data_IF_889183049607
#
_entry.id   IF_889183049607
#
_cell.length_a   1.000
_cell.length_b   1.000
_cell.length_c   1.000
_cell.angle_alpha   90.00
_cell.angle_beta   90.00
_cell.angle_gamma   90.00
#
_symmetry.space_group_name_H-M   'P 1'
#
loop_
_entity.id
_entity.type
_entity.pdbx_description
1 polymer ?
#
# COMPACT_ATOMS: atom_id res chain seq x y z
N UNK A 1 -7.76 21.69 12.50
CA UNK A 1 -7.98 21.52 10.77
C UNK A 1 -8.57 20.32 10.64
N UNK A 2 -9.93 20.34 9.95
CA UNK A 2 -10.15 19.04 9.74
C UNK A 2 -9.41 18.87 8.33
N UNK A 3 -9.09 17.42 8.90
CA UNK A 3 -8.31 16.61 7.49
C UNK A 3 -9.98 15.80 6.84
N UNK A 4 -9.59 16.61 5.31
CA UNK A 4 -10.92 16.35 4.49
C UNK A 4 -9.98 15.82 3.48
N UNK A 5 -10.07 13.95 4.19
CA UNK A 5 -9.99 12.80 3.59
C UNK A 5 -10.80 12.34 2.21
N UNK A 6 -10.63 11.99 1.18
CA UNK A 6 -11.23 11.25 0.20
C UNK A 6 -11.48 9.83 0.51
N UNK A 7 -10.24 9.02 1.20
CA UNK A 7 -10.08 7.71 1.45
C UNK A 7 -11.06 7.29 2.03
N UNK A 8 -12.22 6.17 1.67
CA UNK A 8 -13.16 5.83 3.24
C UNK A 8 -13.16 3.92 2.51
N UNK A 9 -13.22 3.36 3.14
CA UNK A 9 -13.09 2.02 3.09
C UNK A 9 -14.52 2.12 2.38
N UNK A 10 -14.60 0.92 1.57
CA UNK A 10 -15.98 0.61 0.42
C UNK A 10 -16.08 1.70 -0.42
N UNK A 11 -15.48 3.05 -0.45
CA UNK A 11 -15.86 3.86 -1.61
C UNK A 11 -14.59 3.21 -2.82
N UNK A 12 -14.72 3.94 -4.20
CA UNK A 12 -13.78 4.19 -4.99
C UNK A 12 -12.72 5.27 -4.13
N UNK A 13 -11.78 4.64 -4.65
CA UNK A 13 -10.30 4.96 -4.10
C UNK A 13 -9.87 6.26 -4.35
N UNK A 14 -9.68 7.67 -3.89
CA UNK A 14 -9.03 8.62 -4.43
C UNK A 14 -8.27 8.53 -5.72
N UNK A 15 -8.78 8.65 -7.39
CA UNK A 15 -7.70 9.03 -7.96
C UNK A 15 -6.87 9.89 -7.89
N UNK A 16 -5.42 9.13 -8.68
CA UNK A 16 -4.12 10.00 -8.78
C UNK A 16 -3.71 9.50 -10.56
N UNK A 17 -3.07 10.42 -10.93
CA UNK A 17 -1.86 10.77 -11.71
C UNK A 17 -1.22 11.79 -11.55
N UNK A 18 0.19 10.90 -11.27
CA UNK A 18 1.75 12.14 -11.48
C UNK A 18 3.01 11.21 -12.06
N UNK A 19 4.01 12.09 -11.80
CA UNK A 19 4.79 11.49 -12.08
C UNK A 19 5.61 10.43 -11.34
N UNK A 20 5.85 9.11 -11.74
CA UNK A 20 7.17 8.28 -10.49
C UNK A 20 8.60 7.82 -11.34
N UNK A 21 9.51 7.73 -10.53
CA UNK A 21 10.51 6.60 -11.39
C UNK A 21 10.11 5.06 -11.48
N UNK A 22 10.53 4.55 -12.57
CA UNK A 22 10.04 3.47 -12.70
C UNK A 22 10.65 2.49 -13.65
N UNK A 23 11.92 1.92 -13.18
CA UNK A 23 13.04 0.90 -13.25
C UNK A 23 13.96 1.87 -13.82
N UNK A 24 14.29 2.80 -13.12
CA UNK A 24 15.24 4.27 -13.32
C UNK A 24 15.05 5.36 -14.55
N UNK A 25 13.52 5.37 -15.00
CA UNK A 25 13.44 6.44 -15.70
C UNK A 25 11.87 6.98 -15.35
N UNK A 26 11.58 8.26 -15.34
CA UNK A 26 10.41 9.07 -15.34
C UNK A 26 9.20 8.59 -16.46
N UNK A 27 8.31 7.89 -15.43
CA UNK A 27 7.08 7.68 -15.99
C UNK A 27 5.73 8.66 -15.22
N UNK A 28 4.59 8.97 -16.42
CA UNK A 28 3.74 9.41 -15.48
C UNK A 28 2.57 8.14 -15.41
N UNK A 29 2.25 7.49 -14.23
CA UNK A 29 1.39 6.92 -13.78
C UNK A 29 -0.18 7.51 -13.35
N UNK A 30 -0.83 6.09 -13.37
CA UNK A 30 -2.21 6.70 -12.88
C UNK A 30 -2.93 5.30 -11.71
N UNK A 31 -3.95 5.74 -11.26
CA UNK A 31 -4.62 4.31 -10.04
C UNK A 31 -5.49 3.78 -11.56
N UNK A 32 -6.08 4.37 -12.34
CA UNK A 32 -6.74 3.60 -13.15
C UNK A 32 -6.20 2.95 -13.94
N UNK A 33 -4.47 3.11 -14.31
CA UNK A 33 -3.87 1.95 -15.29
C UNK A 33 -3.69 0.94 -14.82
N UNK A 34 -3.86 0.39 -13.19
CA UNK A 34 -4.17 -0.66 -12.42
C UNK A 34 -5.51 -1.10 -12.26
N UNK A 35 -6.44 -1.25 -13.18
CA UNK A 35 -7.48 -1.62 -13.23
C UNK A 35 -7.26 -2.94 -13.35
N UNK A 36 -7.90 -4.14 -12.73
CA UNK A 36 -8.03 -5.60 -12.82
C UNK A 36 -7.11 -5.83 -12.05
N UNK A 37 -6.27 -4.92 -11.33
CA UNK A 37 -5.19 -5.44 -10.46
C UNK A 37 -5.40 -5.12 -9.09
N UNK A 38 -4.57 -5.62 -7.95
CA UNK A 38 -4.94 -4.90 -6.57
C UNK A 38 -3.71 -3.98 -6.66
N UNK A 39 -4.47 -3.17 -6.13
CA UNK A 39 -3.02 -1.98 -5.99
C UNK A 39 -2.95 -1.97 -3.81
N UNK A 40 -1.53 -1.98 -3.81
CA UNK A 40 -0.89 -1.19 -2.28
C UNK A 40 -0.58 0.06 -2.51
N UNK A 41 -0.68 0.92 -2.30
CA UNK A 41 -0.02 2.16 -2.33
C UNK A 41 -0.21 2.50 -1.04
N UNK A 42 1.70 2.73 -0.76
CA UNK A 42 1.69 3.32 0.60
C UNK A 42 2.65 4.77 0.56
N UNK A 43 2.97 5.46 1.25
CA UNK A 43 2.75 6.70 1.78
C UNK A 43 4.23 6.58 2.47
N UNK A 44 5.79 7.38 2.39
CA UNK A 44 6.45 7.35 3.56
C UNK A 44 6.86 9.16 3.57
N UNK A 45 7.28 9.61 4.68
CA UNK A 45 7.57 11.07 4.88
C UNK A 45 8.42 11.54 3.79
N UNK A 46 9.40 11.26 3.57
CA UNK A 46 10.51 11.82 3.12
C UNK A 46 11.70 11.24 2.65
N UNK A 47 12.80 11.22 1.35
CA UNK A 47 13.49 10.45 0.78
C UNK A 47 14.66 11.36 2.15
N UNK A 48 15.84 9.91 1.88
CA UNK A 48 17.53 10.57 2.58
C UNK A 48 17.61 10.58 3.93
N UNK A 49 16.10 10.16 4.38
CA UNK A 49 15.97 9.89 5.71
C UNK A 49 16.14 8.37 6.85
N UNK A 50 15.44 7.81 7.79
CA UNK A 50 16.05 6.73 8.48
C UNK A 50 15.26 5.65 8.56
N UNK A 51 14.18 5.59 8.38
CA UNK A 51 13.23 4.48 8.60
C UNK A 51 12.39 4.51 7.03
N UNK A 52 12.33 5.20 6.45
CA UNK A 52 11.76 5.27 4.66
C UNK A 52 12.60 3.98 3.87
N UNK A 53 14.15 4.11 4.05
CA UNK A 53 14.29 3.12 3.37
C UNK A 53 14.37 2.07 3.26
N UNK A 54 14.06 1.88 4.73
CA UNK A 54 14.12 0.33 5.42
C UNK A 54 12.36 -0.19 4.78
N UNK A 55 11.37 0.10 4.88
CA UNK A 55 10.20 0.15 3.98
C UNK A 55 10.13 -0.01 2.59
N UNK A 56 10.33 0.78 1.71
CA UNK A 56 10.58 0.94 0.48
C UNK A 56 11.48 -0.45 -0.07
N UNK A 57 12.86 -0.54 0.61
CA UNK A 57 13.43 -2.07 0.29
C UNK A 57 12.79 -2.96 0.65
N UNK A 58 11.86 -2.78 2.03
CA UNK A 58 11.67 -4.28 2.12
C UNK A 58 10.17 -4.40 1.44
N UNK A 59 9.52 -3.65 0.83
CA UNK A 59 8.58 -4.08 -0.41
C UNK A 59 9.22 -4.14 -1.80
N UNK A 60 10.13 -3.60 -1.93
CA UNK A 60 10.66 -3.75 -3.26
C UNK A 60 11.37 -5.14 -3.33
N UNK A 61 11.99 -5.39 -2.24
CA UNK A 61 12.54 -7.05 -2.29
C UNK A 61 11.40 -7.71 -2.44
N UNK A 62 10.15 -7.89 -1.96
CA UNK A 62 9.54 -8.78 -1.68
C UNK A 62 7.89 -8.24 -3.17
N UNK A 63 8.56 -7.33 -4.60
CA UNK A 63 7.82 -7.13 -4.90
C UNK A 63 6.80 -8.53 -6.06
N UNK A 64 8.09 -9.29 -6.26
CA UNK A 64 7.64 -10.49 -6.97
C UNK A 64 6.43 -11.18 -6.42
N UNK A 65 6.32 -11.54 -4.69
CA UNK A 65 5.57 -12.26 -4.13
C UNK A 65 3.95 -11.37 -4.56
N UNK A 66 3.71 -10.18 -4.73
CA UNK A 66 2.70 -9.06 -5.22
C UNK A 66 2.12 -9.50 -6.55
N UNK A 67 3.03 -9.56 -6.90
CA UNK A 67 3.05 -9.77 -8.73
C UNK A 67 2.68 -10.86 -9.05
N UNK A 68 3.08 -11.83 -8.41
CA UNK A 68 2.57 -13.37 -8.12
C UNK A 68 0.95 -13.37 -8.14
N UNK A 69 0.81 -12.84 -6.87
CA UNK A 69 -0.49 -12.57 -6.14
C UNK A 69 -1.72 -11.40 -7.43
N UNK A 70 -1.30 -10.70 -8.50
CA UNK A 70 -2.23 -10.00 -9.34
C UNK A 70 -1.87 -8.53 -8.20
N UNK A 71 -0.82 -8.07 -7.49
CA UNK A 71 -1.02 -7.31 -6.82
C UNK A 71 0.46 -6.01 -7.31
N UNK A 72 -0.03 -4.89 -7.41
CA UNK A 72 1.36 -3.73 -7.48
C UNK A 72 1.15 -3.12 -6.51
N UNK A 73 2.94 -3.10 -6.06
CA UNK A 73 2.91 -2.35 -5.03
C UNK A 73 3.42 -0.51 -5.70
N UNK A 74 3.11 0.51 -4.88
CA UNK A 74 3.20 1.86 -5.40
C UNK A 74 3.87 2.63 -3.75
N UNK A 75 5.43 3.14 -3.75
CA UNK A 75 5.90 4.06 -3.15
C UNK A 75 5.48 5.44 -3.83
N UNK A 76 4.77 6.14 -2.37
CA UNK A 76 4.87 7.79 -2.83
C UNK A 76 4.93 8.79 -1.48
N UNK A 77 5.79 9.80 -1.83
CA UNK A 77 5.97 10.87 -0.66
C UNK A 77 6.08 11.90 -1.55
N UNK A 78 5.84 13.30 -0.63
CA UNK A 78 5.63 14.69 -1.40
C UNK A 78 7.47 15.16 -2.08
N UNK A 79 8.40 13.94 -2.03
CA UNK A 79 9.69 14.83 -2.79
C UNK A 79 9.80 14.70 -4.37
N UNK A 80 10.23 15.75 -5.46
CA UNK A 80 10.22 15.33 -6.23
C UNK A 80 10.40 14.64 -7.53
N UNK A 81 10.26 13.38 -8.26
CA UNK A 81 10.65 12.61 -9.13
C UNK A 81 12.17 12.59 -9.01
N UNK A 82 12.91 13.47 -9.09
CA UNK A 82 14.17 13.63 -9.24
C UNK A 82 15.09 13.16 -8.15
N UNK A 83 14.69 13.75 -6.97
CA UNK A 83 14.79 13.60 -5.64
C UNK A 83 14.81 12.09 -5.71
N UNK A 84 13.53 11.12 -5.85
CA UNK A 84 13.46 9.82 -5.99
C UNK A 84 14.68 9.02 -6.71
N UNK A 85 15.07 9.77 -7.77
CA UNK A 85 16.15 9.11 -8.95
C UNK A 85 17.72 8.99 -8.62
N UNK A 86 17.73 10.37 -7.72
CA UNK A 86 18.86 10.40 -6.72
C UNK A 86 19.46 9.24 -5.54
N UNK A 87 17.91 9.42 -4.94
CA UNK A 87 18.10 8.01 -3.40
C UNK A 87 18.00 7.13 -3.91
N UNK A 88 17.47 6.28 -5.54
CA UNK A 88 17.60 5.33 -6.10
C UNK A 88 18.79 4.91 -6.72
N UNK A 89 19.71 5.58 -7.19
CA UNK A 89 21.23 5.69 -7.87
C UNK A 89 21.98 5.29 -6.24
N UNK A 90 21.79 6.29 -5.66
CA UNK A 90 22.66 5.96 -4.28
C UNK A 90 22.48 3.98 -3.84
N UNK A 91 23.92 3.66 -3.43
CA UNK A 91 24.00 2.30 -2.78
C UNK A 91 23.00 2.60 -1.29
N UNK A 92 22.04 1.14 -0.97
CA UNK A 92 21.41 0.55 -0.08
C UNK A 92 23.07 1.11 1.33
N UNK A 93 24.14 0.74 1.34
CA UNK A 93 25.01 1.10 2.07
C UNK A 93 25.43 2.26 2.51
N UNK A 94 24.80 3.36 2.26
CA UNK A 94 24.98 4.80 2.14
C UNK A 94 23.86 5.51 2.61
N UNK A 95 22.90 4.77 2.88
CA UNK A 95 21.17 4.98 3.05
C UNK A 95 20.12 5.45 2.11
N UNK A 96 21.24 4.99 0.66
CA UNK A 96 20.47 4.79 -0.79
C UNK A 96 19.13 3.67 -0.50
N UNK A 97 18.38 3.64 -1.63
CA UNK A 97 17.47 2.67 -1.93
C UNK A 97 17.75 1.63 -3.03
N UNK A 98 19.15 1.92 -4.30
CA UNK A 98 19.42 0.71 -4.69
C UNK A 98 18.72 0.99 -5.81
N UNK A 99 18.59 -0.65 -6.60
CA UNK A 99 17.49 -0.40 -7.79
C UNK A 99 16.49 -1.13 -7.46
N UNK A 100 15.20 -0.41 -7.50
CA UNK A 100 13.74 -0.31 -6.98
C UNK A 100 12.63 -1.18 -8.16
N UNK A 101 12.55 -2.48 -7.63
CA UNK A 101 11.09 -3.15 -7.87
C UNK A 101 9.76 -2.36 -8.31
N UNK A 102 9.33 -0.99 -7.73
CA UNK A 102 8.35 -0.61 -7.77
C UNK A 102 8.66 0.87 -8.15
N UNK A 103 7.46 1.00 -8.49
CA UNK A 103 7.37 2.58 -8.78
C UNK A 103 7.49 3.15 -7.57
N UNK A 104 8.46 4.60 -7.63
CA UNK A 104 8.12 5.70 -6.60
C UNK A 104 7.87 7.25 -7.41
N UNK A 105 6.22 7.15 -6.99
CA UNK A 105 5.28 8.47 -7.38
C UNK A 105 5.59 9.18 -6.02
N UNK A 106 5.90 10.58 -7.12
CA UNK A 106 6.20 11.76 -6.20
C UNK A 106 5.07 13.03 -6.33
N UNK A 107 4.31 13.56 -5.27
CA UNK A 107 3.75 14.29 -5.14
C UNK A 107 3.69 15.26 -4.46
N UNK A 108 4.79 16.46 -5.02
CA UNK A 108 5.35 17.70 -4.60
C UNK A 108 4.14 18.61 -4.58
N UNK A 109 2.70 18.74 -5.30
CA UNK A 109 1.74 19.28 -4.93
C UNK A 109 0.67 19.02 -3.82
N UNK A 110 1.57 17.82 -3.06
CA UNK A 110 0.85 17.52 -2.05
C UNK A 110 -0.66 16.95 -2.04
N UNK A 111 -1.24 16.75 -3.22
CA UNK A 111 -3.13 17.02 -3.44
C UNK A 111 -2.92 15.09 -3.60
N UNK A 112 -2.11 14.00 -3.74
CA UNK A 112 -2.47 12.71 -3.34
C UNK A 112 -2.29 12.59 -2.25
N UNK A 113 -1.12 13.14 -1.20
CA UNK A 113 -1.49 12.67 0.20
C UNK A 113 -2.68 13.41 1.10
N UNK A 114 -2.84 14.49 0.72
CA UNK A 114 -4.31 15.28 0.99
C UNK A 114 -5.51 14.73 0.94
N UNK A 115 -5.57 13.99 -0.23
CA UNK A 115 -7.16 13.11 -0.99
C UNK A 115 -6.79 12.03 -0.12
N UNK A 116 -5.84 11.04 0.24
CA UNK A 116 -5.89 10.27 1.05
C UNK A 116 -5.72 10.31 2.46
N UNK A 117 -5.78 11.60 2.84
CA UNK A 117 -5.72 11.90 4.19
C UNK A 117 -4.60 11.94 5.39
N UNK A 118 -3.18 11.67 4.69
CA UNK A 118 -2.02 10.97 5.32
C UNK A 118 -1.07 12.76 5.62
N UNK A 119 -1.70 13.61 5.12
CA UNK A 119 -0.55 15.25 4.37
C UNK A 119 -0.63 15.57 6.23
N UNK A 120 0.49 15.64 6.53
CA UNK A 120 1.42 16.40 7.35
C UNK A 120 1.14 17.95 7.06
N UNK A 121 -0.43 18.81 7.29
CA UNK A 121 0.08 20.22 6.39
C UNK A 121 1.07 20.99 7.33
N UNK A 122 1.12 20.63 8.54
CA UNK A 122 1.83 21.64 9.38
C UNK A 122 3.92 21.65 8.66
N UNK A 123 3.85 20.31 8.26
CA UNK A 123 5.56 19.57 8.28
C UNK A 123 5.38 19.74 6.69
N UNK A 124 4.71 19.81 5.77
CA UNK A 124 4.17 19.21 4.70
C UNK A 124 5.35 17.84 3.90
N UNK A 125 4.70 16.88 4.43
CA UNK A 125 5.43 15.54 4.62
C UNK A 125 4.26 14.39 4.49
N UNK A 126 3.91 13.21 4.33
CA UNK A 126 2.90 12.29 4.87
C UNK A 126 3.71 11.76 5.88
N UNK A 127 1.91 10.98 6.63
CA UNK A 127 2.12 10.08 7.60
C UNK A 127 2.62 8.43 7.12
N UNK A 128 3.15 7.29 7.61
CA UNK A 128 2.91 6.28 6.84
C UNK A 128 1.83 5.71 6.67
N UNK A 129 1.46 6.46 5.58
CA UNK A 129 0.01 5.36 5.30
C UNK A 129 -0.22 4.52 4.54
N UNK A 130 -0.61 3.37 4.20
CA UNK A 130 -1.30 2.59 3.66
C UNK A 130 -2.54 2.03 3.42
N UNK A 131 -2.34 1.74 2.02
CA UNK A 131 -3.81 1.65 1.35
C UNK A 131 -4.15 0.04 0.36
N UNK A 132 -4.89 -0.37 1.15
CA UNK A 132 -4.93 -1.43 -0.03
C UNK A 132 -6.08 -1.21 -1.05
N UNK A 133 -6.25 -1.13 -2.09
CA UNK A 133 -7.38 -1.12 -3.43
C UNK A 133 -7.55 -2.23 -4.33
N UNK A 134 -8.72 -2.66 -4.27
CA UNK A 134 -8.95 -4.23 -5.31
C UNK A 134 -8.72 -3.83 -6.62
N UNK A 135 -9.21 -4.84 -7.13
CA UNK A 135 -8.74 -5.19 -8.75
C UNK A 135 -9.90 -4.21 -9.17
N UNK A 136 -11.21 -3.23 -8.86
CA UNK A 136 -12.64 -2.61 -8.91
C UNK A 136 -11.89 -0.96 -8.36
N UNK A 137 -10.93 -0.88 -7.85
CA UNK A 137 -10.33 0.41 -7.58
C UNK A 137 -11.23 0.68 -6.15
N UNK A 138 -11.64 -0.29 -5.53
CA UNK A 138 -12.61 -0.07 -4.52
C UNK A 138 -11.26 -0.13 -2.94
N UNK A 139 -11.34 0.72 -2.43
CA UNK A 139 -10.90 0.63 -0.95
C UNK A 139 -10.82 0.01 -0.25
N UNK A 140 -10.11 -1.12 0.32
CA UNK A 140 -10.75 -2.10 1.18
C UNK A 140 -9.81 -2.24 2.28
N UNK A 141 -8.64 -1.17 3.12
CA UNK A 141 -7.84 -1.20 3.99
C UNK A 141 -6.67 -0.09 4.03
N UNK A 142 -7.16 0.21 5.16
CA UNK A 142 -5.99 1.52 5.68
C UNK A 142 -5.11 1.72 6.69
N UNK A 143 -3.94 1.45 6.78
CA UNK A 143 -2.72 1.52 7.72
C UNK A 143 -2.00 2.65 8.15
N UNK A 144 -2.50 3.38 9.25
CA UNK A 144 -1.39 4.93 9.07
C UNK A 144 -0.48 4.87 10.56
N UNK A 145 0.70 4.58 10.32
CA UNK A 145 1.45 4.54 11.90
C UNK A 145 2.23 6.33 11.78
N UNK A 146 2.36 6.69 12.64
CA UNK A 146 3.07 7.46 13.39
C UNK A 146 4.66 7.58 12.94
N UNK A 147 5.21 8.55 12.72
CA UNK A 147 6.99 8.65 12.07
C UNK A 147 7.09 7.77 12.56
N UNK A 148 8.01 7.38 14.05
CA UNK A 148 8.59 6.19 14.24
C UNK A 148 8.79 5.34 14.01
N UNK A 149 7.36 4.56 13.52
CA UNK A 149 7.35 2.63 13.62
C UNK A 149 7.20 2.28 11.85
N UNK A 150 7.91 1.72 11.54
CA UNK A 150 7.61 1.00 10.26
C UNK A 150 6.37 0.17 10.40
N UNK A 151 6.26 0.08 9.05
CA UNK A 151 4.98 -1.08 8.66
C UNK A 151 5.37 -2.81 8.36
N UNK A 152 4.80 -3.48 8.73
CA UNK A 152 4.98 -4.56 7.82
C UNK A 152 4.46 -5.42 7.21
N UNK A 153 5.42 -5.73 5.92
CA UNK A 153 5.55 -6.24 4.72
C UNK A 153 4.28 -7.31 4.89
N UNK A 154 4.72 -8.39 5.79
CA UNK A 154 4.22 -9.80 5.99
C UNK A 154 3.20 -9.78 6.05
N UNK A 155 2.45 -8.90 6.90
CA UNK A 155 0.81 -8.10 7.32
C UNK A 155 0.37 -7.56 5.87
N UNK A 156 0.81 -6.85 5.41
CA UNK A 156 0.07 -6.54 4.07
C UNK A 156 -0.17 -7.37 3.15
N UNK A 157 0.87 -8.29 2.95
CA UNK A 157 0.69 -9.61 2.15
C UNK A 157 -0.36 -10.48 2.15
N UNK A 158 -0.53 -10.82 3.68
CA UNK A 158 -1.49 -11.26 4.46
C UNK A 158 -2.80 -10.71 4.01
N UNK A 159 -3.40 -9.68 4.11
CA UNK A 159 -4.44 -8.87 4.13
C UNK A 159 -4.94 -8.73 2.69
N UNK A 160 -3.90 -8.70 1.34
CA UNK A 160 -3.90 -8.71 0.48
C UNK A 160 -4.76 -10.48 -0.28
N UNK A 161 -4.07 -11.25 0.53
CA UNK A 161 -4.31 -12.77 -0.17
C UNK A 161 -5.74 -12.89 0.83
N UNK A 162 -5.97 -12.63 1.91
CA UNK A 162 -7.10 -12.33 2.77
C UNK A 162 -8.63 -11.77 1.67
N UNK A 163 -8.28 -10.43 1.61
CA UNK A 163 -9.47 -9.68 0.64
C UNK A 163 -9.66 -10.60 -0.40
N UNK A 164 -9.13 -11.04 -1.50
CA UNK A 164 -8.66 -11.98 -2.84
C UNK A 164 -9.47 -13.02 -2.41
N UNK A 165 -9.10 -13.75 -1.40
CA UNK A 165 -10.15 -14.84 -0.87
C UNK A 165 -11.62 -14.75 -0.63
N UNK A 166 -11.62 -13.47 0.19
CA UNK A 166 -13.20 -13.34 0.25
C UNK A 166 -13.65 -12.96 -0.89
N UNK A 167 -13.24 -12.22 -1.68
CA UNK A 167 -13.84 -11.23 -2.91
C UNK A 167 -13.78 -12.77 -4.19
N UNK A 168 -13.38 -14.38 -4.21
CA UNK A 168 -13.54 -15.42 -4.56
C UNK A 168 -14.39 -16.05 -4.43
N UNK A 169 -14.69 -16.36 -2.89
CA UNK A 169 -15.24 -17.55 -2.08
C UNK A 169 -16.35 -17.08 -1.72
N UNK A 170 -16.61 -15.86 -1.34
CA UNK A 170 -18.04 -14.99 -0.35
C UNK A 170 -17.51 -15.50 1.10
N UNK A 171 -16.75 -16.43 1.43
CA UNK A 171 -16.55 -16.51 2.58
C UNK A 171 -15.96 -15.17 3.57
N UNK A 172 -15.86 -15.45 4.86
CA UNK A 172 -15.33 -14.44 5.78
C UNK A 172 -13.63 -15.21 6.56
N UNK A 173 -12.42 -14.24 6.89
CA UNK A 173 -11.68 -14.83 7.06
C UNK A 173 -11.37 -14.19 8.44
N UNK A 174 -11.43 -15.26 9.71
CA UNK A 174 -10.74 -15.06 11.26
C UNK A 174 -10.14 -14.16 11.33
N UNK A 175 -9.31 -13.39 12.19
CA UNK A 175 -8.55 -13.34 12.72
C UNK A 175 -7.28 -14.15 12.93
N UNK A 176 -6.20 -13.27 12.33
CA UNK A 176 -4.92 -13.86 12.28
C UNK A 176 -4.74 -15.18 11.40
N UNK A 177 -5.89 -14.93 10.35
CA UNK A 177 -5.98 -16.23 8.72
C UNK A 177 -4.93 -15.66 8.00
N UNK A 178 -5.02 -17.00 7.85
CA UNK A 178 -3.68 -16.87 6.58
C UNK A 178 -3.77 -17.97 5.37
N UNK A 179 -3.39 -17.92 4.41
CA UNK A 179 -3.47 -19.10 3.13
C UNK A 179 -3.65 -20.08 4.56
N UNK A 180 -4.91 -21.16 3.49
CA UNK A 180 -4.74 -22.66 3.93
C UNK A 180 -5.72 -22.46 5.41
N UNK A 181 -5.76 -21.57 6.53
CA UNK A 181 -6.71 -21.78 7.81
C UNK A 181 -8.12 -21.93 7.32
N UNK A 182 -8.56 -22.41 8.13
CA UNK A 182 -10.58 -21.83 8.14
C UNK A 182 -11.02 -20.80 8.23
N UNK A 183 -11.98 -20.71 7.12
CA UNK A 183 -12.57 -19.92 6.92
C UNK A 183 -14.59 -19.42 7.47
N UNK A 184 -15.10 -18.71 7.17
CA UNK A 184 -16.19 -18.99 8.29
C UNK A 184 -17.30 -18.22 7.12
N UNK A 185 -18.66 -19.17 7.27
CA UNK A 185 -19.44 -18.93 5.78
C UNK A 185 -20.56 -17.65 6.26
N UNK A 186 -20.44 -16.31 5.68
CA UNK A 186 -21.41 -15.29 6.49
C UNK A 186 -22.80 -15.23 6.97
N UNK A 187 -23.36 -16.82 7.52
CA UNK A 187 -24.69 -16.78 7.77
C UNK A 187 -24.62 -17.78 9.00
N UNK A 188 -26.01 -17.78 9.54
CA UNK A 188 -26.07 -18.06 11.30
C UNK A 188 -25.98 -19.54 10.81
N UNK A 189 -26.52 -20.51 9.99
CA UNK A 189 -26.21 -22.06 10.02
C UNK A 189 -24.97 -22.47 9.50
N UNK A 190 -24.15 -21.96 8.45
CA UNK A 190 -23.03 -21.93 7.98
C UNK A 190 -22.16 -21.42 8.59
N UNK A 191 -21.64 -20.30 9.67
CA UNK A 191 -21.07 -20.29 10.88
C UNK A 191 -20.79 -21.88 11.47
N UNK A 192 -22.01 -22.33 12.00
CA UNK A 192 -21.74 -23.19 13.22
C UNK A 192 -20.46 -24.26 12.68
N UNK A 193 -20.35 -24.21 11.81
CA UNK A 193 -19.39 -25.81 11.22
C UNK A 193 -17.55 -25.25 11.59
N UNK A 194 -17.21 -23.57 11.30
CA UNK A 194 -16.64 -22.91 11.85
C UNK A 194 -16.03 -23.21 13.73
N UNK A 195 -16.99 -22.80 13.78
CA UNK A 195 -17.25 -22.56 15.17
C UNK A 195 -17.24 -23.92 15.90
N UNK A 196 -18.07 -25.58 15.69
CA UNK A 196 -18.21 -26.40 16.17
C UNK A 196 -16.24 -27.64 16.17
N UNK A 197 -15.70 -26.66 14.90
CA UNK A 197 -14.24 -27.05 15.09
C UNK A 197 -13.29 -26.26 16.05
N UNK A 198 -13.70 -24.81 16.89
CA UNK A 198 -12.74 -24.28 17.55
C UNK A 198 -13.17 -24.38 19.00
N UNK A 199 -14.58 -24.50 18.93
CA UNK A 199 -14.72 -25.08 20.71
C UNK A 199 -14.75 -26.60 21.41
#
# INVERSE_FOLDING_TARGET
MSVNSKAFIGKPAPNFMADAVVNGDFKTISLEQFKGQYVVLFFYPLDFTFVCPTEIIAFSDKAAEFKNIGAQLIACSTDSKFSHLEWINKPRKQGGLGEMNIPVLADPSHKISRDYGVLMEEKGIAYRGLFIIDDKGVLRQITINDLPVGRSVDETLRLVKAFQYTDKHGEVCPANWQPGTDTIKPDPKGSQAYFDKKG
#
